data_IF_733887814247
#
_entry.id   IF_733887814247
#
_cell.length_a   1.000
_cell.length_b   1.000
_cell.length_c   1.000
_cell.angle_alpha   90.00
_cell.angle_beta   90.00
_cell.angle_gamma   90.00
#
_symmetry.space_group_name_H-M   'P 1'
#
loop_
_entity.id
_entity.type
_entity.pdbx_description
1 polymer ?
#
# COMPACT_ATOMS: atom_id res chain seq x y z
N UNK A 1 16.01 19.48 13.43
CA UNK A 1 14.90 19.44 13.50
C UNK A 1 13.93 17.97 13.49
N UNK A 2 12.86 17.81 14.70
CA UNK A 2 12.48 16.89 14.60
C UNK A 2 11.85 16.43 13.24
N UNK A 3 12.03 14.99 12.80
CA UNK A 3 11.86 14.41 11.70
C UNK A 3 10.84 13.37 12.05
N UNK A 4 10.68 12.84 13.11
CA UNK A 4 9.94 11.93 13.85
C UNK A 4 8.23 12.31 12.93
N UNK A 5 8.00 10.86 12.54
CA UNK A 5 6.68 10.70 11.88
C UNK A 5 5.99 9.52 12.76
N UNK A 6 4.39 9.79 12.92
CA UNK A 6 3.89 8.28 13.34
C UNK A 6 3.32 7.87 12.23
N UNK A 7 3.13 6.05 12.59
CA UNK A 7 2.95 5.59 11.64
C UNK A 7 1.84 4.46 12.26
N UNK A 8 0.39 4.62 11.58
CA UNK A 8 -0.57 3.61 12.00
C UNK A 8 -0.72 2.60 10.94
N UNK A 9 -0.20 1.50 11.17
CA UNK A 9 -0.04 0.24 10.23
C UNK A 9 -1.10 -1.21 10.40
N UNK A 10 -1.01 -1.71 9.36
CA UNK A 10 -2.00 -3.02 9.76
C UNK A 10 -2.65 -3.90 8.39
N UNK A 11 -3.18 -4.60 8.30
CA UNK A 11 -3.95 -5.69 7.17
C UNK A 11 -5.27 -4.72 7.45
N UNK A 12 -5.87 -4.78 6.54
CA UNK A 12 -7.46 -3.93 5.99
C UNK A 12 -8.74 -4.24 7.12
N UNK A 13 -9.29 -3.45 7.05
CA UNK A 13 -10.36 -3.90 8.45
C UNK A 13 -9.97 -3.83 9.39
N UNK A 14 -8.63 -3.21 9.67
CA UNK A 14 -8.62 -3.48 11.25
C UNK A 14 -8.94 -2.17 12.21
N UNK A 15 -8.93 -0.87 11.29
CA UNK A 15 -9.20 0.06 12.01
C UNK A 15 -7.97 1.19 12.13
N UNK A 16 -7.05 1.13 11.24
CA UNK A 16 -6.18 2.37 11.11
C UNK A 16 -6.92 3.67 10.75
N UNK A 17 -7.67 3.89 9.74
CA UNK A 17 -8.26 5.42 9.41
C UNK A 17 -8.89 5.81 10.99
N UNK A 18 -9.54 5.17 11.63
CA UNK A 18 -10.04 6.23 12.78
C UNK A 18 -9.15 5.66 14.28
N UNK A 19 -8.11 4.87 14.11
CA UNK A 19 -6.78 5.17 15.13
C UNK A 19 -6.00 6.40 14.52
N UNK A 20 -5.66 6.64 13.20
CA UNK A 20 -4.88 7.33 12.62
C UNK A 20 -5.59 8.90 12.98
N UNK A 21 -6.83 8.97 12.34
CA UNK A 21 -7.56 10.30 12.70
C UNK A 21 -7.29 10.91 14.32
N UNK A 22 -7.08 9.78 15.24
CA UNK A 22 -7.81 10.25 17.10
C UNK A 22 -6.08 10.75 16.79
N UNK A 23 -4.71 9.76 16.74
CA UNK A 23 -4.00 10.36 17.15
C UNK A 23 -3.75 11.42 16.41
N UNK A 24 -3.58 11.84 15.49
CA UNK A 24 -3.89 13.01 14.64
C UNK A 24 -4.14 14.65 15.46
N UNK A 25 -5.48 14.20 16.25
CA UNK A 25 -6.37 14.96 16.74
C UNK A 25 -5.26 15.09 18.23
N UNK A 26 -4.52 14.03 18.90
CA UNK A 26 -3.99 14.23 19.70
C UNK A 26 -2.81 14.51 19.83
N UNK A 27 -1.87 14.67 18.66
CA UNK A 27 -0.20 15.30 18.90
C UNK A 27 -0.90 16.55 17.73
N UNK A 28 -1.87 16.88 17.29
CA UNK A 28 -1.89 17.94 16.78
C UNK A 28 -0.95 17.84 15.20
N UNK A 29 -1.72 17.08 14.98
CA UNK A 29 -1.54 16.49 13.11
C UNK A 29 -2.15 16.03 12.19
N UNK A 30 -1.86 15.53 10.75
CA UNK A 30 -2.60 15.40 9.59
C UNK A 30 -1.81 14.08 9.01
N UNK A 31 -2.82 13.51 8.36
CA UNK A 31 -2.97 12.08 8.33
C UNK A 31 -2.35 12.48 6.62
N UNK A 32 -1.36 11.31 6.30
CA UNK A 32 -0.89 11.20 5.10
C UNK A 32 -1.08 9.94 4.96
N UNK A 33 -1.92 9.37 3.70
CA UNK A 33 -2.27 8.23 3.51
C UNK A 33 -1.03 7.51 2.57
N UNK A 34 -0.84 6.26 3.10
CA UNK A 34 -0.28 4.96 2.36
C UNK A 34 -0.77 3.92 2.34
N UNK A 35 -1.85 4.13 0.73
CA UNK A 35 -2.43 3.09 0.31
C UNK A 35 -2.41 3.05 -1.20
N UNK A 36 -2.47 2.67 -2.24
CA UNK A 36 -1.67 2.34 -3.25
C UNK A 36 -3.02 2.64 -4.21
N UNK A 37 -3.77 2.71 -3.67
CA UNK A 37 -5.81 2.63 -4.21
C UNK A 37 -6.43 3.71 -4.05
N UNK A 38 -6.33 4.26 -2.52
CA UNK A 38 -6.82 5.64 -2.39
C UNK A 38 -6.25 6.51 -2.40
N UNK A 39 -5.26 6.88 -3.54
CA UNK A 39 -4.93 7.51 -4.51
C UNK A 39 -5.48 8.68 -5.32
N UNK A 40 -6.57 7.55 -6.05
CA UNK A 40 -7.40 8.03 -7.17
C UNK A 40 -8.99 8.12 -6.80
N UNK A 41 -9.07 9.30 -7.75
CA UNK A 41 -10.41 9.85 -8.23
C UNK A 41 -11.53 9.01 -8.29
N UNK A 42 -12.67 9.23 -7.70
CA UNK A 42 -13.67 8.38 -8.32
C UNK A 42 -13.60 6.95 -7.56
N UNK A 43 -12.61 6.33 -6.87
CA UNK A 43 -12.78 5.11 -6.24
C UNK A 43 -12.41 5.00 -5.14
N UNK A 44 -13.84 5.88 -4.05
CA UNK A 44 -14.09 6.31 -2.81
C UNK A 44 -14.08 4.82 -2.11
N UNK A 45 -15.42 4.13 -2.42
CA UNK A 45 -16.06 2.42 -2.10
C UNK A 45 -15.26 1.55 -1.97
N UNK A 46 -14.76 1.48 -3.09
CA UNK A 46 -13.46 -0.10 -3.51
C UNK A 46 -12.03 0.03 -2.73
N UNK A 47 -12.21 1.29 -2.31
CA UNK A 47 -10.58 1.37 -1.53
C UNK A 47 -11.01 1.68 -0.25
N UNK A 48 -12.20 1.56 0.03
CA UNK A 48 -12.54 2.42 1.78
C UNK A 48 -11.61 3.45 1.80
N UNK A 49 -11.68 4.48 1.21
CA UNK A 49 -10.93 5.66 0.69
C UNK A 49 -11.86 6.47 2.29
N UNK A 50 -11.37 6.96 3.55
CA UNK A 50 -12.30 7.78 4.42
C UNK A 50 -12.55 8.70 3.87
N UNK A 51 -14.45 8.76 4.39
CA UNK A 51 -15.64 9.91 4.06
C UNK A 51 -14.74 11.04 4.95
N UNK A 52 -15.77 12.37 4.57
CA UNK A 52 -15.39 13.55 5.34
C UNK A 52 -15.62 13.42 6.79
N UNK A 53 -16.70 12.66 7.04
CA UNK A 53 -17.30 12.06 8.39
C UNK A 53 -15.97 11.49 9.02
N UNK A 54 -15.64 10.16 8.42
CA UNK A 54 -14.60 9.94 9.26
C UNK A 54 -13.22 10.38 8.99
N UNK A 55 -13.01 11.44 8.57
CA UNK A 55 -11.80 12.31 8.68
C UNK A 55 -12.05 13.14 9.94
N UNK A 56 -13.30 13.46 10.66
CA UNK A 56 -13.39 14.58 11.52
C UNK A 56 -12.96 15.89 11.65
N UNK A 57 -12.58 16.38 10.01
CA UNK A 57 -11.95 17.80 10.30
C UNK A 57 -10.35 17.77 10.10
N UNK A 58 -10.20 16.82 10.03
CA UNK A 58 -8.21 16.28 10.10
C UNK A 58 -7.71 16.21 8.68
N UNK A 59 -6.99 17.25 8.06
CA UNK A 59 -6.81 16.81 7.02
C UNK A 59 -5.75 15.71 6.77
N UNK A 60 -6.37 15.00 5.17
CA UNK A 60 -5.88 14.07 4.35
C UNK A 60 -5.05 14.35 3.57
N UNK A 61 -4.23 14.12 3.27
CA UNK A 61 -2.97 14.33 2.31
C UNK A 61 -2.95 12.45 1.55
N UNK A 62 -2.98 12.40 0.11
CA UNK A 62 -2.48 11.54 -0.51
C UNK A 62 -3.65 10.27 -0.76
N UNK A 63 -5.04 11.56 -0.68
CA UNK A 63 -6.40 10.75 -1.04
C UNK A 63 -7.12 11.30 -1.98
N UNK A 64 -7.47 10.43 -3.14
CA UNK A 64 -8.17 10.99 -4.18
C UNK A 64 -7.14 12.08 -5.02
N UNK A 65 -5.82 12.14 -4.97
CA UNK A 65 -4.81 12.73 -5.55
C UNK A 65 -4.62 13.01 -7.42
N UNK A 66 -4.82 11.48 -7.66
CA UNK A 66 -4.43 10.96 -9.01
C UNK A 66 -5.88 10.40 -9.96
N UNK A 67 -5.45 10.67 -11.38
CA UNK A 67 -6.32 10.22 -12.42
C UNK A 67 -6.35 9.23 -12.08
N UNK A 68 -7.20 7.94 -12.20
CA UNK A 68 -7.30 6.58 -12.59
C UNK A 68 -6.68 6.45 -13.66
N UNK A 69 -6.10 7.05 -14.54
CA UNK A 69 -5.93 6.78 -15.97
C UNK A 69 -4.32 6.91 -15.66
N UNK A 70 -3.96 7.44 -14.37
CA UNK A 70 -2.38 7.34 -14.46
C UNK A 70 -1.84 5.98 -14.21
N UNK A 71 -0.52 6.32 -14.02
CA UNK A 71 0.25 4.49 -13.47
C UNK A 71 1.50 5.80 -12.34
N UNK A 72 0.67 4.73 -11.00
CA UNK A 72 1.99 5.24 -9.93
C UNK A 72 2.56 3.86 -9.68
N UNK A 73 4.20 4.83 -9.20
CA UNK A 73 5.13 3.95 -8.96
C UNK A 73 4.84 4.15 -7.18
N UNK A 74 6.05 3.78 -6.57
CA UNK A 74 6.56 3.43 -5.20
C UNK A 74 7.18 4.86 -5.19
N UNK A 75 8.18 4.65 -6.36
CA UNK A 75 9.02 5.80 -5.95
C UNK A 75 7.99 7.93 -6.33
N UNK A 76 7.42 7.23 -7.09
CA UNK A 76 6.33 8.42 -7.94
C UNK A 76 5.50 8.73 -6.20
N UNK A 77 4.83 7.62 -6.06
CA UNK A 77 4.58 8.05 -4.31
C UNK A 77 4.90 8.82 -3.26
N UNK A 78 6.62 7.75 -2.72
CA UNK A 78 7.01 8.83 -2.48
C UNK A 78 7.86 9.70 -2.14
N UNK A 79 8.21 10.75 -3.10
CA UNK A 79 8.37 12.07 -3.68
C UNK A 79 7.13 12.80 -3.60
N UNK A 80 6.04 12.54 -4.06
CA UNK A 80 4.92 12.90 -3.11
C UNK A 80 4.25 13.22 -2.04
N UNK A 81 4.26 12.45 -1.58
CA UNK A 81 4.17 11.90 -0.03
C UNK A 81 5.30 13.04 0.90
N UNK A 82 6.54 12.55 0.71
CA UNK A 82 7.58 13.11 0.84
C UNK A 82 7.04 15.20 1.07
N UNK A 83 6.60 16.00 0.07
CA UNK A 83 6.46 16.68 0.30
C UNK A 83 5.24 17.01 1.20
N UNK A 84 4.15 16.54 1.34
CA UNK A 84 3.14 17.04 2.17
C UNK A 84 3.81 16.42 3.74
N UNK A 85 4.74 15.22 3.88
CA UNK A 85 5.88 15.30 5.59
C UNK A 85 6.59 16.28 5.58
N UNK A 86 6.64 17.07 4.66
CA UNK A 86 7.67 18.23 4.74
C UNK A 86 6.55 19.38 5.14
N UNK A 87 6.05 19.64 4.85
CA UNK A 87 5.24 20.76 4.46
C UNK A 87 4.23 21.03 6.03
N UNK A 88 3.74 19.03 6.40
CA UNK A 88 3.61 19.04 7.90
C UNK A 88 4.13 20.15 8.92
N UNK A 89 5.65 19.50 8.65
CA UNK A 89 7.08 19.25 9.19
C UNK A 89 7.22 21.06 9.73
N UNK A 90 7.18 21.34 8.75
CA UNK A 90 7.39 22.87 8.48
C UNK A 90 6.41 23.57 8.88
N UNK A 91 5.00 23.32 8.96
CA UNK A 91 4.14 24.13 9.86
C UNK A 91 3.96 23.58 11.37
N UNK A 92 5.09 22.58 12.07
CA UNK A 92 5.09 22.34 13.36
C UNK A 92 4.07 21.69 13.64
N UNK A 93 3.44 20.74 12.77
CA UNK A 93 2.91 19.56 12.98
C UNK A 93 2.95 18.04 12.71
N UNK A 94 2.76 17.27 12.99
CA UNK A 94 3.10 15.41 13.74
C UNK A 94 2.40 15.02 12.34
N UNK A 95 3.27 14.63 11.28
CA UNK A 95 2.65 14.03 10.19
C UNK A 95 2.16 12.39 10.86
N UNK A 96 0.81 11.76 10.43
CA UNK A 96 0.49 10.45 10.72
C UNK A 96 0.47 9.87 9.59
N UNK A 97 1.16 8.67 9.41
CA UNK A 97 0.97 7.93 8.05
C UNK A 97 -0.05 6.75 8.28
N UNK A 98 -1.17 6.60 7.55
CA UNK A 98 -1.89 5.61 7.88
C UNK A 98 -1.99 4.64 6.39
N UNK A 99 -1.57 3.55 7.18
CA UNK A 99 -2.22 2.63 5.83
C UNK A 99 -1.75 1.25 5.82
N UNK A 100 -1.55 0.48 4.70
CA UNK A 100 -1.56 -0.94 4.63
C UNK A 100 -0.33 -1.02 3.76
N UNK A 101 0.61 -0.70 2.61
CA UNK A 101 0.84 -0.80 1.65
C UNK A 101 2.30 -0.50 2.38
N UNK A 102 2.78 -1.78 2.53
CA UNK A 102 4.12 -1.78 3.69
C UNK A 102 5.32 -1.39 2.20
N UNK A 103 5.57 -1.64 1.00
CA UNK A 103 6.16 -1.12 -0.03
C UNK A 103 6.21 0.38 -0.17
N UNK A 104 5.26 1.38 -0.01
CA UNK A 104 4.78 2.63 0.30
C UNK A 104 4.95 3.21 1.22
N UNK A 105 5.17 2.56 2.96
CA UNK A 105 5.92 2.96 3.87
C UNK A 105 7.20 3.31 4.14
N UNK A 106 8.17 1.95 3.37
CA UNK A 106 9.12 1.73 3.40
C UNK A 106 9.98 2.51 2.33
N UNK A 107 9.35 3.01 0.96
CA UNK A 107 10.02 3.83 0.08
C UNK A 107 9.80 5.05 0.59
N UNK A 108 8.81 5.53 1.67
CA UNK A 108 9.02 7.45 2.03
C UNK A 108 9.53 7.49 3.84
N UNK A 109 9.49 6.05 4.25
CA UNK A 109 10.54 6.40 5.70
C UNK A 109 11.74 6.46 5.38
N UNK A 110 12.28 5.38 4.66
CA UNK A 110 13.91 5.19 4.58
C UNK A 110 14.31 5.76 3.62
N UNK A 111 13.57 7.19 2.46
CA UNK A 111 13.69 7.53 1.17
C UNK A 111 14.90 6.71 0.65
N UNK A 112 13.90 5.29 0.30
CA UNK A 112 14.46 4.29 -0.83
C UNK A 112 15.03 5.24 -2.37
N UNK A 113 16.09 5.29 -2.68
CA UNK A 113 16.18 5.70 -3.86
C UNK A 113 15.75 4.79 -5.28
N UNK A 114 14.76 4.52 -5.91
CA UNK A 114 13.92 4.19 -6.63
C UNK A 114 15.00 4.73 -8.12
N UNK A 115 16.01 5.57 -7.90
CA UNK A 115 16.52 6.30 -9.50
C UNK A 115 17.10 5.25 -10.47
N UNK A 116 17.43 3.65 -10.03
CA UNK A 116 17.72 3.01 -10.34
C UNK A 116 16.50 2.09 -11.39
N UNK A 117 16.40 2.52 -12.95
CA UNK A 117 15.65 2.16 -13.97
C UNK A 117 14.29 3.29 -13.91
N UNK A 118 13.99 3.90 -15.28
CA UNK A 118 13.33 4.74 -15.80
C UNK A 118 11.76 3.53 -15.80
N UNK A 119 10.96 3.90 -15.22
CA UNK A 119 9.69 3.15 -15.15
C UNK A 119 9.25 2.86 -16.65
N UNK A 120 9.17 2.28 -17.38
CA UNK A 120 8.55 2.18 -18.73
C UNK A 120 9.76 2.64 -19.64
N UNK A 121 10.51 2.44 -19.32
CA UNK A 121 11.70 3.22 -20.47
C UNK A 121 11.92 1.70 -21.36
N UNK A 122 13.08 1.46 -22.94
CA UNK A 122 12.99 0.91 -23.43
C UNK A 122 13.23 -0.21 -23.61
N UNK A 123 14.36 -0.74 -22.42
CA UNK A 123 15.10 -1.66 -21.72
C UNK A 123 14.14 -2.38 -20.64
N UNK A 124 12.92 -2.38 -20.39
CA UNK A 124 11.97 -2.56 -19.81
C UNK A 124 10.90 -3.59 -20.53
N UNK A 125 10.39 -2.54 -21.78
CA UNK A 125 9.76 -2.89 -23.06
C UNK A 125 10.17 -3.94 -23.15
N UNK A 126 11.30 -4.16 -23.96
CA UNK A 126 12.41 -5.13 -24.41
C UNK A 126 12.26 -6.19 -23.73
N UNK A 127 12.52 -6.48 -22.39
CA UNK A 127 12.33 -7.34 -21.39
C UNK A 127 11.43 -8.14 -21.09
N UNK A 128 10.04 -6.91 -21.28
CA UNK A 128 8.57 -7.64 -21.45
C UNK A 128 8.29 -7.98 -22.28
N UNK A 129 8.38 -8.14 -23.39
CA UNK A 129 8.63 -8.45 -24.75
C UNK A 129 9.34 -10.09 -25.38
N UNK A 130 10.23 -10.02 -24.33
CA UNK A 130 11.48 -11.67 -24.39
C UNK A 130 10.80 -12.07 -23.49
N UNK A 131 9.81 -11.82 -22.64
CA UNK A 131 8.59 -12.48 -21.68
C UNK A 131 7.62 -13.39 -22.03
N UNK A 132 7.22 -12.58 -22.90
CA UNK A 132 5.98 -12.72 -23.60
C UNK A 132 6.09 -13.98 -24.70
N UNK A 133 7.34 -13.72 -25.59
CA UNK A 133 7.65 -14.59 -27.00
C UNK A 133 8.83 -15.74 -26.29
N UNK A 134 9.27 -15.74 -25.28
CA UNK A 134 10.55 -16.68 -24.65
C UNK A 134 10.09 -17.49 -23.28
N UNK A 135 8.75 -16.84 -22.24
CA UNK A 135 8.59 -17.37 -21.22
C UNK A 135 9.64 -16.44 -20.33
N UNK A 136 9.29 -17.62 -19.27
CA UNK A 136 9.78 -16.84 -17.13
C UNK A 136 11.34 -17.66 -17.32
N UNK A 137 11.31 -18.22 -17.97
CA UNK A 137 12.57 -20.11 -17.54
C UNK A 137 14.23 -19.19 -17.93
N UNK A 138 13.92 -18.88 -19.36
CA UNK A 138 15.07 -18.21 -20.03
C UNK A 138 15.74 -16.91 -19.23
N UNK A 139 14.62 -15.56 -19.03
CA UNK A 139 15.17 -15.06 -18.38
C UNK A 139 15.13 -15.17 -17.04
N UNK A 140 14.92 -16.16 -15.83
CA UNK A 140 15.33 -16.46 -14.68
C UNK A 140 16.73 -17.04 -14.75
N UNK A 141 17.10 -17.68 -16.04
CA UNK A 141 18.21 -18.47 -16.01
C UNK A 141 19.42 -17.12 -16.26
N UNK A 142 18.97 -16.21 -17.03
CA UNK A 142 20.09 -15.12 -17.01
C UNK A 142 20.18 -14.65 -15.95
N UNK A 143 19.14 -14.36 -14.86
CA UNK A 143 19.35 -13.21 -13.96
C UNK A 143 20.06 -14.48 -12.93
N UNK A 144 19.88 -15.30 -12.56
CA UNK A 144 20.66 -16.64 -12.11
C UNK A 144 22.20 -16.19 -12.41
N UNK A 145 22.67 -16.10 -13.19
CA UNK A 145 23.81 -15.53 -14.16
C UNK A 145 24.85 -14.50 -13.69
N UNK A 146 23.35 -13.26 -13.48
CA UNK A 146 23.47 -11.86 -12.89
C UNK A 146 23.97 -11.84 -11.34
N UNK A 147 22.51 -12.29 -10.70
CA UNK A 147 22.28 -11.88 -9.23
C UNK A 147 21.79 -13.54 -9.30
N UNK A 148 22.64 -14.29 -8.98
CA UNK A 148 22.01 -15.70 -8.29
C UNK A 148 21.60 -15.23 -6.75
N UNK A 149 21.87 -14.63 -5.91
CA UNK A 149 21.04 -14.03 -4.52
C UNK A 149 19.65 -13.55 -5.06
N UNK A 150 19.31 -13.15 -5.97
CA UNK A 150 17.92 -12.63 -6.52
C UNK A 150 17.33 -13.69 -7.00
N UNK A 151 17.86 -14.84 -7.90
CA UNK A 151 17.12 -15.26 -8.63
C UNK A 151 16.85 -16.90 -7.58
N UNK A 152 17.44 -16.89 -6.72
CA UNK A 152 17.38 -17.74 -5.46
C UNK A 152 16.23 -17.66 -4.81
N UNK A 153 15.20 -16.58 -4.68
CA UNK A 153 13.84 -16.24 -4.10
C UNK A 153 13.02 -15.97 -5.03
N UNK A 154 13.18 -16.38 -6.43
CA UNK A 154 12.36 -15.68 -7.49
C UNK A 154 11.73 -16.98 -7.82
N UNK A 155 10.06 -17.38 -8.25
CA UNK A 155 10.07 -18.69 -9.45
C UNK A 155 9.50 -17.95 -10.41
N UNK A 156 9.14 -19.23 -11.09
CA UNK A 156 8.88 -18.64 -12.62
C UNK A 156 7.59 -17.70 -13.04
N UNK A 157 6.31 -17.46 -11.97
CA UNK A 157 5.52 -16.79 -11.50
C UNK A 157 5.62 -15.52 -11.26
N UNK A 158 6.72 -15.44 -10.87
CA UNK A 158 7.25 -14.06 -10.00
C UNK A 158 8.00 -12.99 -11.66
N UNK A 159 7.15 -13.27 -12.76
CA UNK A 159 7.28 -12.31 -14.09
C UNK A 159 8.07 -10.52 -13.94
N UNK A 160 7.11 -10.21 -13.12
CA UNK A 160 7.19 -9.12 -12.99
C UNK A 160 8.56 -8.51 -12.44
N UNK A 161 9.20 -9.28 -11.43
CA UNK A 161 9.91 -9.45 -10.20
C UNK A 161 11.31 -9.90 -11.05
N UNK A 162 11.56 -10.82 -11.78
CA UNK A 162 12.41 -10.96 -12.55
C UNK A 162 13.03 -9.87 -13.75
N UNK A 163 11.58 -9.75 -14.67
CA UNK A 163 11.94 -8.20 -15.08
C UNK A 163 12.54 -6.92 -14.71
N UNK A 164 12.58 -6.76 -13.40
CA UNK A 164 12.88 -5.93 -12.71
C UNK A 164 14.07 -5.97 -12.55
N UNK A 165 14.67 -7.23 -11.86
CA UNK A 165 16.27 -7.52 -11.60
C UNK A 165 16.66 -7.25 -12.60
N UNK A 166 16.25 -7.80 -13.48
CA UNK A 166 17.31 -7.12 -14.82
C UNK A 166 17.32 -6.39 -15.68
N UNK A 167 16.03 -5.55 -15.79
CA UNK A 167 15.83 -3.93 -15.73
C UNK A 167 16.96 -3.11 -14.71
N UNK A 168 16.70 -3.26 -13.54
CA UNK A 168 17.68 -2.34 -12.92
C UNK A 168 19.64 -2.49 -13.26
N UNK A 169 19.48 -4.51 -13.29
CA UNK A 169 21.25 -4.62 -13.89
C UNK A 169 21.38 -3.69 -15.19
N UNK A 170 20.38 -3.57 -16.30
CA UNK A 170 21.14 -3.44 -17.56
C UNK A 170 20.66 -1.95 -17.59
N UNK A 171 20.00 -0.90 -16.78
CA UNK A 171 20.14 0.24 -17.12
C UNK A 171 21.25 0.99 -15.77
N UNK A 172 21.78 0.03 -14.74
CA UNK A 172 22.71 0.52 -14.01
C UNK A 172 24.01 -0.08 -13.93
N UNK A 173 24.03 -1.32 -14.58
CA UNK A 173 25.39 -1.93 -13.86
C UNK A 173 25.47 -2.94 -12.50
N UNK A 174 24.37 -2.58 -11.67
CA UNK A 174 24.50 -3.08 -10.85
C UNK A 174 22.97 -4.39 -10.69
N UNK A 175 23.38 -4.78 -9.69
CA UNK A 175 22.29 -5.93 -9.50
C UNK A 175 21.25 -5.25 -8.45
N UNK A 176 20.21 -5.86 -8.16
CA UNK A 176 18.93 -5.53 -7.63
C UNK A 176 19.63 -6.09 -5.72
N UNK A 177 20.33 -6.91 -5.76
CA UNK A 177 20.86 -7.37 -4.59
C UNK A 177 21.81 -6.28 -3.68
N UNK A 178 22.58 -5.89 -4.85
CA UNK A 178 23.45 -5.12 -4.20
C UNK A 178 22.86 -3.54 -3.65
N UNK A 179 21.91 -3.17 -4.91
CA UNK A 179 21.10 -2.12 -4.96
C UNK A 179 20.41 -2.06 -3.56
N UNK A 180 19.80 -2.92 -3.10
CA UNK A 180 18.97 -3.41 -1.91
C UNK A 180 20.26 -2.87 -0.57
N UNK A 181 21.29 -3.97 -0.93
CA UNK A 181 22.11 -3.91 0.12
C UNK A 181 22.50 -2.42 0.81
N UNK A 182 22.80 -1.38 -0.31
CA UNK A 182 23.65 0.10 -0.21
C UNK A 182 22.18 0.81 0.16
N UNK A 183 20.58 0.35 -0.15
CA UNK A 183 19.81 1.20 0.56
C UNK A 183 19.39 0.66 1.75
N UNK A 184 19.63 -0.51 2.35
CA UNK A 184 19.98 -0.42 3.35
C UNK A 184 20.49 0.20 4.45
N UNK A 185 21.52 0.21 4.03
CA UNK A 185 23.08 0.99 4.87
C UNK A 185 22.81 2.21 5.23
N UNK A 186 22.05 2.97 3.59
CA UNK A 186 21.43 4.59 3.92
C UNK A 186 20.20 4.94 5.64
N UNK A 187 20.83 5.77 6.05
CA UNK A 187 19.83 6.34 6.99
C UNK A 187 18.35 6.43 6.61
N UNK A 188 17.47 6.16 7.87
CA UNK A 188 16.48 6.42 7.09
C UNK A 188 15.96 8.28 7.68
N UNK A 189 15.20 8.34 6.63
CA UNK A 189 14.62 9.81 6.55
C UNK A 189 14.00 10.33 7.35
N UNK A 190 13.22 9.46 7.73
CA UNK A 190 12.25 10.24 8.78
C UNK A 190 12.29 8.77 10.32
N UNK A 191 12.43 9.66 11.25
CA UNK A 191 12.16 8.39 12.30
C UNK A 191 11.26 8.07 12.52
N UNK A 192 10.54 7.18 12.16
CA UNK A 192 9.67 6.34 12.48
C UNK A 192 9.24 5.74 13.56
N UNK A 193 7.91 5.79 14.12
CA UNK A 193 7.23 5.74 15.47
C UNK A 193 5.69 4.60 15.00
N UNK A 194 5.98 3.37 15.13
CA UNK A 194 5.14 2.12 14.20
C UNK A 194 4.18 2.14 15.35
N UNK A 195 3.10 2.11 14.98
CA UNK A 195 2.06 1.48 16.12
C UNK A 195 0.94 0.35 14.59
N UNK A 196 0.97 -1.12 14.87
CA UNK A 196 0.74 -1.95 14.41
C UNK A 196 -0.99 -2.17 14.93
N UNK A 197 -1.68 -2.05 14.16
CA UNK A 197 -3.09 -3.07 14.53
C UNK A 197 -3.22 -3.95 13.67
N UNK A 198 -3.86 -4.88 14.70
CA UNK A 198 -4.87 -6.38 14.00
C UNK A 198 -5.35 -7.29 14.95
N UNK A 199 -5.97 -7.98 14.82
CA UNK A 199 -6.63 -9.26 15.71
C UNK A 199 -5.93 -10.08 16.08
N UNK A 200 -6.10 -10.50 17.18
CA UNK A 200 -5.47 -11.64 17.98
C UNK A 200 -5.64 -13.24 17.22
N UNK A 201 -7.37 -13.16 16.77
CA UNK A 201 -7.70 -14.35 16.42
C UNK A 201 -8.20 -13.92 14.51
N UNK A 202 -7.76 -14.44 13.30
CA UNK A 202 -7.49 -14.52 12.14
C UNK A 202 -9.18 -14.61 11.76
N UNK A 203 -9.83 -15.64 12.61
CA UNK A 203 -11.18 -15.62 11.90
C UNK A 203 -12.23 -14.29 12.61
N UNK A 204 -11.82 -13.87 13.34
CA UNK A 204 -12.80 -11.92 13.99
C UNK A 204 -12.16 -11.12 12.71
N UNK A 205 -11.29 -10.96 12.51
CA UNK A 205 -10.25 -10.43 11.39
C UNK A 205 -11.22 -11.10 9.98
N UNK A 206 -11.18 -12.22 9.52
CA UNK A 206 -11.86 -12.10 8.28
C UNK A 206 -13.37 -12.03 8.50
N UNK A 207 -13.99 -12.05 9.34
CA UNK A 207 -15.47 -11.97 9.75
C UNK A 207 -15.73 -10.12 9.70
N UNK A 208 -14.75 -9.24 9.79
CA UNK A 208 -14.56 -7.97 9.90
C UNK A 208 -14.22 -7.53 8.08
N UNK A 209 -13.18 -8.40 7.49
CA UNK A 209 -13.05 -7.96 6.27
C UNK A 209 -14.55 -8.71 4.95
N UNK A 210 -15.18 -9.72 5.68
CA UNK A 210 -16.33 -9.83 4.66
C UNK A 210 -16.96 -8.98 4.57
N UNK A 211 -17.47 -8.61 6.19
CA UNK A 211 -18.72 -7.18 6.35
C UNK A 211 -18.33 -5.98 5.17
N UNK A 212 -16.99 -6.00 5.91
CA UNK A 212 -16.56 -4.85 4.87
C UNK A 212 -16.91 -4.52 3.26
N UNK A 213 -16.66 -5.85 2.68
CA UNK A 213 -16.91 -6.13 1.20
C UNK A 213 -18.53 -6.18 1.46
N UNK A 214 -19.46 -6.57 2.26
CA UNK A 214 -20.96 -6.05 2.10
C UNK A 214 -21.31 -5.10 1.74
N UNK A 215 -20.83 -4.00 2.89
CA UNK A 215 -20.67 -3.01 3.06
C UNK A 215 -20.07 -2.20 1.78
N UNK A 216 -18.91 -2.22 0.76
CA UNK A 216 -19.19 -1.51 -0.27
C UNK A 216 -20.03 -2.02 -1.27
N UNK A 217 -20.43 -3.55 -1.32
CA UNK A 217 -21.28 -3.52 -2.33
C UNK A 217 -22.74 -3.06 -2.38
N UNK A 218 -23.42 -2.67 -0.94
CA UNK A 218 -24.54 -1.99 -0.54
C UNK A 218 -24.46 -0.60 -0.95
N UNK A 219 -23.40 0.30 -0.74
CA UNK A 219 -22.66 1.36 -0.93
C UNK A 219 -22.74 1.39 -2.35
N UNK A 220 -22.65 0.64 -3.13
CA UNK A 220 -22.70 0.88 -4.72
C UNK A 220 -21.40 0.31 -5.38
N UNK A 221 -20.94 -0.09 -4.70
CA UNK A 221 -19.19 -0.54 -5.85
C UNK A 221 -19.20 -0.88 -7.05
N UNK A 222 -20.50 -1.64 -7.62
CA UNK A 222 -20.97 -2.02 -9.14
C UNK A 222 -21.41 -0.51 -9.78
N UNK A 223 -22.21 0.64 -8.74
CA UNK A 223 -22.28 1.66 -9.53
C UNK A 223 -21.05 2.48 -9.84
N UNK A 224 -20.12 2.40 -9.16
CA UNK A 224 -18.83 3.19 -9.02
C UNK A 224 -17.74 2.50 -10.13
N UNK A 225 -17.72 1.49 -10.28
CA UNK A 225 -16.84 0.74 -11.33
C UNK A 225 -17.50 1.26 -12.76
N UNK A 226 -19.16 0.80 -13.00
CA UNK A 226 -19.57 0.92 -14.71
C UNK A 226 -19.75 3.04 -14.69
N UNK A 227 -19.70 3.95 -13.76
CA UNK A 227 -19.13 5.52 -13.99
C UNK A 227 -17.22 5.18 -14.38
N UNK A 228 -16.74 4.89 -13.64
CA UNK A 228 -15.10 4.64 -14.27
C UNK A 228 -15.16 4.25 -15.56
N UNK A 229 -15.64 3.39 -15.78
CA UNK A 229 -15.74 2.82 -17.25
C UNK A 229 -16.43 3.62 -18.27
N UNK A 230 -18.00 4.14 -17.62
CA UNK A 230 -17.99 5.18 -18.62
C UNK A 230 -17.26 6.55 -18.87
N UNK A 231 -16.71 6.56 -17.96
CA UNK A 231 -15.86 8.03 -18.01
C UNK A 231 -15.01 7.43 -19.23
N UNK A 232 -14.58 6.44 -19.75
CA UNK A 232 -13.44 6.07 -20.56
C UNK A 232 -12.21 5.80 -20.36
N UNK A 233 -12.49 5.27 -18.92
CA UNK A 233 -11.34 4.14 -18.13
C UNK A 233 -11.01 3.04 -18.72
N UNK A 234 -9.56 3.53 -19.21
CA UNK A 234 -9.33 2.31 -20.13
C UNK A 234 -9.45 0.74 -19.32
N UNK A 235 -9.81 -0.72 -19.82
CA UNK A 235 -10.12 -1.86 -18.81
C UNK A 235 -8.42 -2.23 -18.41
N UNK A 236 -7.62 -2.05 -18.90
CA UNK A 236 -5.65 -2.57 -18.44
C UNK A 236 -5.30 -1.33 -17.11
N UNK A 237 -6.19 -0.48 -17.56
CA UNK A 237 -5.56 0.70 -16.43
C UNK A 237 -5.48 0.34 -14.45
N UNK A 238 -4.37 0.55 -14.39
CA UNK A 238 -3.59 0.11 -12.74
C UNK A 238 -4.05 0.43 -12.05
N UNK A 239 -5.11 1.42 -11.70
CA UNK A 239 -6.52 1.55 -11.01
C UNK A 239 -7.74 0.78 -10.90
N UNK A 240 -7.94 0.15 -12.00
CA UNK A 240 -9.24 -1.37 -12.34
C UNK A 240 -8.02 -2.37 -11.48
N UNK A 241 -7.38 -2.84 -11.74
CA UNK A 241 -6.46 -3.95 -11.02
C UNK A 241 -6.59 -4.17 -9.93
N UNK A 242 -6.92 -2.95 -8.76
CA UNK A 242 -7.75 -3.32 -7.60
C UNK A 242 -8.17 -4.26 -6.91
N UNK A 243 -8.08 -4.70 -5.74
CA UNK A 243 -9.62 -5.44 -5.58
C UNK A 243 -10.83 -5.11 -4.89
N UNK A 244 -11.83 -6.03 -5.43
CA UNK A 244 -13.40 -4.84 -5.82
C UNK A 244 -13.24 -4.77 -7.31
N UNK A 245 -12.50 -3.98 -7.72
CA UNK A 245 -13.28 -3.24 -9.23
C UNK A 245 -12.05 -4.32 -10.24
N UNK A 246 -11.71 -4.72 -10.40
CA UNK A 246 -10.96 -6.10 -11.37
C UNK A 246 -12.35 -7.33 -11.20
N UNK A 247 -13.03 -7.47 -10.09
CA UNK A 247 -14.10 -8.42 -9.68
C UNK A 247 -14.80 -7.89 -10.96
N UNK A 248 -15.88 -6.67 -10.17
CA UNK A 248 -16.96 -6.12 -10.87
C UNK A 248 -16.58 -5.35 -11.71
N UNK A 249 -15.49 -5.40 -12.63
CA UNK A 249 -15.17 -4.89 -13.96
C UNK A 249 -15.79 -6.16 -14.83
N UNK A 250 -15.64 -7.87 -14.24
CA UNK A 250 -15.93 -8.51 -14.95
C UNK A 250 -17.86 -8.82 -15.04
N UNK A 251 -18.16 -8.49 -13.76
CA UNK A 251 -19.82 -7.89 -13.37
C UNK A 251 -20.40 -7.45 -14.90
N UNK A 252 -19.82 -6.14 -14.66
CA UNK A 252 -20.20 -4.91 -15.50
C UNK A 252 -20.07 -5.43 -17.32
N UNK A 253 -19.43 -6.12 -17.50
CA UNK A 253 -19.32 -6.92 -18.76
C UNK A 253 -19.76 -8.31 -19.04
N UNK A 254 -20.96 -8.66 -18.26
CA UNK A 254 -21.44 -9.94 -18.41
C UNK A 254 -20.99 -11.38 -17.94
N UNK A 255 -19.33 -11.09 -17.65
CA UNK A 255 -18.51 -12.70 -17.69
C UNK A 255 -18.33 -13.00 -16.22
N UNK A 256 -19.29 -12.48 -15.65
CA UNK A 256 -19.38 -12.57 -14.07
C UNK A 256 -20.94 -12.49 -13.08
N UNK A 257 -21.32 -13.02 -12.40
CA UNK A 257 -22.16 -12.27 -11.65
C UNK A 257 -22.45 -11.43 -10.39
N UNK A 258 -23.00 -10.86 -9.58
CA UNK A 258 -22.75 -10.15 -8.66
C UNK A 258 -21.79 -10.99 -7.45
N UNK A 259 -22.87 -12.31 -7.13
CA UNK A 259 -22.64 -12.96 -6.10
C UNK A 259 -21.19 -13.91 -5.97
N UNK A 260 -20.59 -14.20 -7.25
CA UNK A 260 -19.09 -14.58 -8.02
C UNK A 260 -18.46 -13.94 -7.41
N UNK A 261 -18.78 -12.37 -7.83
CA UNK A 261 -17.59 -10.95 -7.78
C UNK A 261 -17.18 -10.84 -5.76
N UNK A 262 -18.83 -11.11 -5.13
CA UNK A 262 -18.26 -10.57 -3.70
C UNK A 262 -17.69 -12.16 -3.55
N UNK A 263 -17.67 -13.45 -3.41
CA UNK A 263 -17.42 -14.52 -2.98
C UNK A 263 -15.60 -14.05 -3.39
N UNK A 264 -15.30 -13.61 -4.50
CA UNK A 264 -14.04 -13.65 -5.05
C UNK A 264 -13.10 -12.24 -4.89
N UNK A 265 -13.58 -10.97 -4.05
CA UNK A 265 -13.43 -10.38 -3.41
C UNK A 265 -13.31 -10.70 -1.75
N UNK A 266 -13.84 -11.12 -1.32
CA UNK A 266 -13.81 -11.38 0.07
C UNK A 266 -12.53 -12.27 0.35
N UNK A 267 -12.48 -13.32 -0.97
CA UNK A 267 -11.17 -14.19 -0.82
C UNK A 267 -10.09 -13.70 -0.92
N UNK A 268 -9.96 -12.46 -2.02
CA UNK A 268 -9.13 -11.92 -2.41
C UNK A 268 -8.34 -10.72 -1.11
N UNK A 269 -9.60 -10.09 -0.50
CA UNK A 269 -9.11 -9.51 0.14
C UNK A 269 -8.16 -9.78 1.87
N UNK A 270 -8.74 -11.46 2.11
CA UNK A 270 -8.28 -11.92 2.77
C UNK A 270 -6.87 -12.37 3.12
N UNK A 271 -6.97 -12.89 1.46
CA UNK A 271 -5.31 -13.01 1.22
C UNK A 271 -4.11 -11.89 1.28
N UNK A 272 -5.04 -10.79 0.66
CA UNK A 272 -4.20 -9.48 0.70
C UNK A 272 -3.76 -9.38 2.61
N UNK A 273 -5.02 -8.81 2.90
CA UNK A 273 -4.42 -8.90 4.26
C UNK A 273 -3.73 -9.97 5.17
N UNK A 274 -3.54 -11.15 4.62
CA UNK A 274 -2.30 -12.17 4.83
C UNK A 274 -1.33 -11.57 4.39
N UNK A 275 -0.94 -11.10 3.46
CA UNK A 275 0.08 -10.50 3.36
C UNK A 275 1.10 -8.97 3.34
N UNK A 276 -0.05 -8.56 3.86
CA UNK A 276 0.13 -7.11 4.69
C UNK A 276 1.04 -7.73 5.73
N UNK A 277 -0.02 -8.23 7.05
CA UNK A 277 0.72 -8.77 8.04
C UNK A 277 1.82 -9.67 8.02
N UNK A 278 2.60 -10.70 6.74
CA UNK A 278 3.48 -11.24 6.48
C UNK A 278 5.01 -10.37 6.33
N UNK A 279 4.24 -9.24 5.54
CA UNK A 279 5.25 -8.05 5.50
C UNK A 279 5.52 -6.95 6.92
N UNK A 280 4.84 -6.59 7.42
CA UNK A 280 4.79 -6.09 8.33
C UNK A 280 5.36 -6.96 9.81
N UNK A 281 5.34 -8.01 9.67
CA UNK A 281 6.28 -8.76 10.73
C UNK A 281 7.23 -8.98 10.62
N UNK A 282 7.83 -8.62 9.54
CA UNK A 282 9.55 -8.83 9.60
C UNK A 282 10.04 -7.61 9.96
N UNK A 283 9.41 -6.10 10.54
CA UNK A 283 9.95 -5.23 11.41
C UNK A 283 9.71 -5.71 12.64
N UNK A 284 10.54 -5.46 13.44
CA UNK A 284 10.71 -5.60 15.00
C UNK A 284 10.36 -4.57 15.73
N UNK A 285 10.10 -3.39 15.08
CA UNK A 285 10.01 -1.89 15.45
C UNK A 285 8.45 -1.70 16.01
N UNK A 286 7.80 -2.58 15.31
CA UNK A 286 5.81 -2.07 15.54
C UNK A 286 5.55 -2.85 16.93
N UNK A 287 5.02 -1.41 17.39
CA UNK A 287 4.03 -1.86 18.60
C UNK A 287 2.95 -2.20 18.05
N UNK A 288 2.76 -3.33 18.65
CA UNK A 288 1.44 -4.32 18.25
C UNK A 288 0.53 -4.15 19.17
N UNK A 289 -0.71 -3.23 18.89
CA UNK A 289 -2.11 -2.91 19.50
C UNK A 289 -2.78 -4.27 18.63
N UNK A 290 -3.32 -5.56 19.49
CA UNK A 290 -3.98 -6.89 19.03
C UNK A 290 -5.57 -6.84 19.73
N UNK A 291 -6.35 -6.42 18.33
CA UNK A 291 -7.74 -6.48 19.08
C UNK A 291 -8.09 -8.06 19.60
N UNK A 292 -9.25 -7.96 20.26
CA UNK A 292 -10.01 -9.32 20.50
C UNK A 292 -11.08 -9.14 19.63
N UNK A 293 -12.04 -9.72 19.67
CA UNK A 293 -13.51 -10.01 18.88
C UNK A 293 -13.55 -8.92 18.04
N UNK A 294 -13.78 -7.67 18.97
CA UNK A 294 -14.19 -6.55 18.56
C UNK A 294 -12.88 -5.32 19.36
N UNK A 295 -12.69 -4.25 17.94
CA UNK A 295 -11.84 -3.23 18.45
C UNK A 295 -12.05 -2.46 19.85
N UNK A 296 -11.27 -2.35 20.92
CA UNK A 296 -11.44 -1.49 21.97
C UNK A 296 -10.74 -0.24 21.39
N UNK A 297 -11.27 0.69 20.76
CA UNK A 297 -10.51 1.83 20.44
C UNK A 297 -9.98 2.71 21.35
N UNK A 298 -10.43 3.05 22.63
CA UNK A 298 -10.28 4.08 24.08
C UNK A 298 -8.61 3.12 24.38
N UNK A 299 -9.03 1.89 24.75
CA UNK A 299 -8.12 1.12 25.14
C UNK A 299 -6.77 1.33 24.18
N UNK A 300 -7.12 1.20 23.23
CA UNK A 300 -6.01 1.05 22.22
C UNK A 300 -5.58 2.66 21.80
N UNK A 301 -5.87 3.37 21.70
CA UNK A 301 -5.35 4.64 21.60
C UNK A 301 -5.25 4.96 23.01
N UNK A 302 -5.19 4.83 23.93
CA UNK A 302 -4.55 4.74 25.55
C UNK A 302 -3.09 4.16 25.20
N UNK A 303 -3.27 3.13 24.54
CA UNK A 303 -1.98 1.84 24.76
C UNK A 303 -1.00 2.52 23.88
N UNK A 304 -1.42 3.24 22.31
CA UNK A 304 -0.98 3.90 21.56
C UNK A 304 -0.07 5.58 21.87
N UNK A 305 -1.09 5.83 22.77
CA UNK A 305 -0.51 7.18 23.30
C UNK A 305 0.74 7.15 24.15
N UNK A 306 0.48 5.96 25.28
CA UNK A 306 1.80 5.90 26.06
C UNK A 306 3.05 5.56 25.57
N UNK A 307 2.95 4.68 24.37
CA UNK A 307 3.95 4.80 23.74
C UNK A 307 4.38 5.24 22.76
N UNK A 308 4.02 5.95 22.35
CA UNK A 308 4.22 7.85 22.16
C UNK A 308 5.14 8.32 22.83
N UNK A 309 4.44 8.79 23.84
CA UNK A 309 5.18 9.38 24.74
C UNK A 309 6.15 9.25 25.64
N UNK A 310 6.36 7.94 25.50
CA UNK A 310 7.64 6.98 26.10
C UNK A 310 8.48 6.87 25.34
N UNK A 311 8.47 7.07 23.71
CA UNK A 311 9.52 7.48 22.94
C UNK A 311 10.01 8.63 22.43
N UNK A 312 9.36 9.90 23.56
CA UNK A 312 9.28 11.27 23.51
C UNK A 312 8.57 12.44 22.41
N UNK A 313 7.60 11.84 21.84
CA UNK A 313 6.59 12.66 21.02
C UNK A 313 5.78 13.15 21.99
N UNK A 314 5.50 15.03 21.59
CA UNK A 314 5.01 16.05 22.34
C UNK A 314 3.78 16.56 21.61
#
# INVERSE_FOLDING_TARGET
MDNTVLCVVGPTACGKTKMGVALARRFNGEVVSVDSMQLYRGMAIGTAAPTAEEMEGIPHHMVAVADPRESWSAARYAAEADKCVQDILRRGKRPVLVGGTGLYLDALVRGTDFAAGSHGGVIRQRLQQRMEREGAAPLLAELQTIDPAAAARLHLRDEKRIVRALEVYYETGETITEHDRKSRETPPRYRALRIGLAFRDRADMWARIDRRVDDMVAQGLLQEVETLLQSGLPRDATALQAIGYKQFLAVAEGRATVDEAIAEVKLRSRQYAKRQLTWLRRDEDIHWILWEKTPDFPAGLQNATEFLLSAGVC
#
